data_IF_621930468614
#
_entry.id   IF_621930468614
#
_cell.length_a   1.000
_cell.length_b   1.000
_cell.length_c   1.000
_cell.angle_alpha   90.00
_cell.angle_beta   90.00
_cell.angle_gamma   90.00
#
_symmetry.space_group_name_H-M   'P 1'
#
loop_
_entity.id
_entity.type
_entity.pdbx_description
1 polymer ?
#
# COMPACT_ATOMS: atom_id res chain seq x y z
N UNK A 1 -28.56 -1.10 0.77
CA UNK A 1 -28.01 -2.31 1.06
C UNK A 1 -27.00 -2.67 -0.16
N UNK A 2 -27.35 -2.93 -1.29
CA UNK A 2 -26.91 -2.95 -2.77
C UNK A 2 -25.17 -2.54 -2.32
N UNK A 3 -25.12 -1.30 -1.62
CA UNK A 3 -23.63 -0.76 -1.59
C UNK A 3 -23.01 -1.00 -0.48
N UNK A 4 -23.32 -1.34 0.33
CA UNK A 4 -22.98 -2.30 1.85
C UNK A 4 -22.44 -3.41 1.21
N UNK A 5 -23.41 -4.19 0.52
CA UNK A 5 -22.79 -5.55 0.04
C UNK A 5 -21.66 -5.46 -0.73
N UNK A 6 -21.42 -4.66 -1.78
CA UNK A 6 -20.54 -4.11 -2.71
C UNK A 6 -19.04 -3.59 -2.39
N UNK A 7 -19.25 -2.67 -0.99
CA UNK A 7 -18.01 -3.38 0.19
C UNK A 7 -17.51 -4.20 0.47
N UNK A 8 -18.58 -5.02 0.90
CA UNK A 8 -18.11 -6.05 1.63
C UNK A 8 -17.78 -7.02 0.70
N UNK A 9 -17.97 -7.54 -0.87
CA UNK A 9 -17.64 -7.94 -1.37
C UNK A 9 -16.02 -7.90 -2.20
N UNK A 10 -15.76 -5.85 -2.32
CA UNK A 10 -14.84 -5.98 -2.66
C UNK A 10 -13.27 -5.54 -1.81
N UNK A 11 -13.58 -5.54 -0.20
CA UNK A 11 -12.54 -5.88 0.11
C UNK A 11 -12.59 -7.49 0.90
N UNK A 12 -13.31 -8.63 0.76
CA UNK A 12 -13.01 -9.86 0.63
C UNK A 12 -12.42 -9.86 -0.29
N UNK A 13 -12.46 -9.71 -1.99
CA UNK A 13 -11.80 -9.72 -2.50
C UNK A 13 -10.63 -8.83 -2.70
N UNK A 14 -10.28 -8.00 -1.99
CA UNK A 14 -8.90 -7.36 -2.11
C UNK A 14 -8.27 -7.85 -0.84
N UNK A 15 -9.02 -8.58 0.12
CA UNK A 15 -8.15 -9.62 1.56
C UNK A 15 -7.83 -11.04 0.86
N UNK A 16 -8.31 -11.29 -0.47
CA UNK A 16 -8.34 -12.88 -0.58
C UNK A 16 -6.47 -12.21 -1.63
N UNK A 17 -6.51 -11.50 -2.82
CA UNK A 17 -5.62 -11.17 -3.65
C UNK A 17 -4.63 -10.82 -2.62
N UNK A 18 -4.48 -9.82 -2.00
CA UNK A 18 -3.46 -9.25 -1.13
C UNK A 18 -2.64 -10.84 -0.59
N UNK A 19 -3.71 -11.78 0.69
CA UNK A 19 -3.58 -12.81 1.08
C UNK A 19 -2.91 -13.94 0.63
N UNK A 20 -3.12 -13.57 -0.84
CA UNK A 20 -2.63 -14.61 -1.44
C UNK A 20 -0.83 -13.84 -2.67
N UNK A 21 -1.08 -13.08 -2.56
CA UNK A 21 0.44 -12.49 -2.79
C UNK A 21 1.86 -12.09 -1.42
N UNK A 22 0.96 -11.95 -0.02
CA UNK A 22 1.70 -12.45 0.81
C UNK A 22 2.47 -13.73 0.77
N UNK A 23 1.66 -14.61 0.55
CA UNK A 23 2.20 -16.25 0.66
C UNK A 23 2.82 -16.39 -0.16
N UNK A 24 2.67 -15.86 -1.81
CA UNK A 24 3.77 -16.00 -2.88
C UNK A 24 4.74 -15.09 -2.28
N UNK A 25 5.19 -14.17 -1.97
CA UNK A 25 6.02 -13.43 -1.19
C UNK A 25 7.06 -14.16 -0.29
N UNK A 26 6.48 -14.78 0.84
CA UNK A 26 7.08 -15.74 1.74
C UNK A 26 7.55 -17.06 1.12
N UNK A 27 7.15 -17.64 0.33
CA UNK A 27 7.68 -18.74 -0.91
C UNK A 27 8.55 -18.04 -1.47
N UNK A 28 8.35 -17.17 -2.11
CA UNK A 28 9.90 -16.49 -3.01
C UNK A 28 10.98 -16.31 -2.26
N UNK A 29 10.69 -15.73 -0.42
CA UNK A 29 11.80 -15.42 0.33
C UNK A 29 12.34 -16.65 0.66
N UNK A 30 11.48 -17.77 0.94
CA UNK A 30 12.20 -19.29 1.72
C UNK A 30 12.55 -20.18 0.25
N UNK A 31 11.97 -19.82 -1.01
CA UNK A 31 12.80 -20.75 -1.85
C UNK A 31 12.88 -19.45 -3.31
N UNK A 32 14.53 -19.48 -3.29
CA UNK A 32 15.55 -18.38 -3.60
C UNK A 32 15.28 -18.61 -5.36
N UNK A 33 14.02 -19.79 -5.89
CA UNK A 33 14.21 -19.94 -7.39
C UNK A 33 12.82 -19.90 -7.64
N UNK A 34 12.47 -18.99 -8.00
CA UNK A 34 11.43 -18.93 -8.45
C UNK A 34 10.95 -17.36 -9.32
N UNK A 35 11.50 -16.87 -10.08
CA UNK A 35 11.18 -16.05 -11.46
C UNK A 35 10.26 -16.17 -12.20
N UNK A 36 9.43 -16.58 -12.29
CA UNK A 36 7.98 -16.98 -12.92
C UNK A 36 7.06 -16.36 -11.58
N UNK A 37 7.07 -16.63 -10.45
CA UNK A 37 6.22 -16.37 -9.42
C UNK A 37 6.21 -15.17 -9.27
N UNK A 38 7.38 -14.05 -9.26
CA UNK A 38 7.73 -12.50 -9.38
C UNK A 38 7.09 -11.64 -10.58
N UNK A 39 7.08 -11.94 -11.68
CA UNK A 39 6.21 -11.44 -12.99
C UNK A 39 4.28 -11.64 -12.83
N UNK A 40 4.40 -12.85 -12.28
CA UNK A 40 2.85 -12.74 -11.93
C UNK A 40 2.46 -12.23 -10.35
N UNK A 41 3.35 -12.12 -9.53
CA UNK A 41 2.64 -10.97 -8.13
C UNK A 41 2.89 -9.11 -8.37
N UNK A 42 4.23 -9.17 -9.95
CA UNK A 42 3.85 -7.21 -9.64
C UNK A 42 2.41 -7.38 -10.69
N UNK A 43 2.16 -8.21 -11.51
CA UNK A 43 0.76 -8.17 -12.04
C UNK A 43 -0.78 -7.75 -10.69
N UNK A 44 -0.18 -8.92 -10.15
CA UNK A 44 -1.20 -8.69 -8.67
C UNK A 44 -1.25 -7.48 -8.60
N UNK A 45 -0.16 -6.58 -8.15
CA UNK A 45 -0.25 -5.38 -7.25
C UNK A 45 -1.08 -4.15 -8.54
N UNK A 46 -1.03 -4.40 -9.72
CA UNK A 46 -2.00 -3.36 -10.57
C UNK A 46 -2.86 -4.02 -10.27
N UNK A 47 -3.87 -4.90 -10.30
CA UNK A 47 -5.19 -5.28 -9.73
C UNK A 47 -5.34 -5.35 -8.35
N UNK A 48 -4.53 -5.14 -7.13
CA UNK A 48 -4.97 -4.34 -6.27
C UNK A 48 -5.18 -2.91 -6.37
N UNK A 49 -4.57 -2.22 -6.66
CA UNK A 49 -4.52 -0.64 -7.44
C UNK A 49 -6.08 -0.53 -7.99
N UNK A 50 -6.43 -1.08 -8.68
CA UNK A 50 -7.63 -0.90 -9.40
C UNK A 50 -8.68 -1.43 -8.34
N UNK A 51 -8.42 -2.44 -7.28
CA UNK A 51 -9.41 -2.68 -6.56
C UNK A 51 -9.57 -2.15 -5.47
N UNK A 52 -8.70 -1.09 -5.54
CA UNK A 52 -8.25 -0.21 -3.68
C UNK A 52 -8.85 1.02 -4.33
N UNK A 53 -8.55 1.58 -5.46
CA UNK A 53 -9.12 2.82 -6.03
C UNK A 53 -10.71 2.47 -6.21
N UNK A 54 -11.23 1.62 -6.75
CA UNK A 54 -12.68 1.30 -6.48
C UNK A 54 -13.68 1.26 -5.59
N UNK A 55 -12.47 1.29 -4.15
CA UNK A 55 -13.11 1.11 -2.73
C UNK A 55 -13.57 2.45 -2.72
N UNK A 56 -11.89 3.31 -2.61
CA UNK A 56 -12.29 4.92 -2.27
C UNK A 56 -13.39 6.03 -3.29
N UNK A 57 -13.07 5.25 -4.34
CA UNK A 57 -14.56 6.26 -5.59
C UNK A 57 -15.85 5.86 -4.88
N UNK A 58 -15.87 4.19 -4.83
CA UNK A 58 -17.27 4.00 -4.37
C UNK A 58 -17.66 4.72 -2.82
N UNK A 59 -16.96 5.00 -2.05
CA UNK A 59 -17.27 5.37 -0.48
C UNK A 59 -17.03 7.04 -1.00
N UNK A 60 -16.34 7.57 -1.47
CA UNK A 60 -16.96 8.61 -1.82
C UNK A 60 -18.37 9.38 -2.33
N UNK A 61 -18.89 8.54 -3.03
CA UNK A 61 -19.85 8.61 -3.90
C UNK A 61 -20.84 8.51 -2.52
N UNK A 62 -20.23 7.69 -1.46
CA UNK A 62 -21.72 7.02 -0.81
C UNK A 62 -21.80 7.93 0.29
N UNK A 63 -20.65 8.67 1.26
CA UNK A 63 -20.55 9.54 2.01
C UNK A 63 -20.60 10.85 1.99
N UNK A 64 -20.31 11.30 0.62
CA UNK A 64 -20.50 12.34 0.06
C UNK A 64 -19.58 13.72 0.48
N UNK A 65 -18.20 12.93 1.49
CA UNK A 65 -17.42 13.33 1.95
C UNK A 65 -16.45 12.45 1.48
N UNK A 66 -14.81 13.76 1.42
CA UNK A 66 -13.46 12.75 0.63
C UNK A 66 -13.45 11.50 1.93
N UNK A 67 -12.54 10.83 1.73
CA UNK A 67 -12.85 9.47 2.73
C UNK A 67 -11.16 9.41 3.02
N UNK A 68 -11.41 10.60 3.97
CA UNK A 68 -9.68 10.47 4.88
C UNK A 68 -10.33 10.88 6.36
N UNK A 69 -11.60 10.76 6.70
CA UNK A 69 -12.22 11.52 7.73
C UNK A 69 -11.85 10.30 8.66
N UNK A 70 -11.97 9.05 8.75
CA UNK A 70 -11.65 7.60 9.88
C UNK A 70 -10.22 7.45 9.91
N UNK A 71 -9.89 6.70 10.66
CA UNK A 71 -8.73 6.28 10.83
C UNK A 71 -8.65 4.95 9.77
N UNK A 72 -9.83 4.56 9.25
CA UNK A 72 -9.55 3.18 8.38
C UNK A 72 -9.12 3.69 7.17
N UNK A 73 -10.17 4.69 6.55
CA UNK A 73 -9.96 5.84 5.41
C UNK A 73 -9.00 6.28 4.91
N UNK A 74 -8.00 6.45 6.31
CA UNK A 74 -6.53 7.35 5.63
C UNK A 74 -6.02 6.19 5.84
N UNK A 75 -5.76 4.65 6.32
CA UNK A 75 -5.08 3.89 6.24
C UNK A 75 -5.29 2.97 4.90
N UNK A 76 -6.55 3.28 3.93
CA UNK A 76 -6.64 3.12 2.45
C UNK A 76 -6.29 3.55 1.79
N UNK A 77 -6.10 5.01 2.05
CA UNK A 77 -5.43 6.32 1.22
C UNK A 77 -3.83 6.03 1.36
N UNK A 78 -3.66 5.86 2.07
CA UNK A 78 -1.95 5.21 2.89
C UNK A 78 -1.82 4.53 1.88
N UNK A 79 -2.23 2.78 1.93
CA UNK A 79 -1.71 1.85 1.09
C UNK A 79 -1.80 1.83 -0.43
N UNK A 80 -3.32 3.20 -1.10
CA UNK A 80 -3.51 3.36 -2.31
C UNK A 80 -1.99 4.42 -2.69
N UNK A 81 -1.50 5.40 -1.77
CA UNK A 81 -0.29 6.03 -1.98
C UNK A 81 1.27 4.82 -1.87
N UNK A 82 1.07 3.76 -1.15
CA UNK A 82 2.08 3.00 -1.46
C UNK A 82 2.02 2.52 -2.72
N UNK A 83 1.03 2.01 -2.84
CA UNK A 83 0.70 1.24 -4.60
C UNK A 83 1.28 2.04 -5.71
N UNK A 84 0.93 3.02 -5.53
CA UNK A 84 1.56 4.19 -6.38
C UNK A 84 2.58 4.41 -6.58
N UNK A 85 3.28 4.34 -5.84
CA UNK A 85 4.64 4.37 -5.27
C UNK A 85 5.50 3.51 -5.87
N UNK A 86 4.81 2.51 -5.81
CA UNK A 86 5.25 0.85 -6.26
C UNK A 86 5.29 1.15 -7.96
N UNK A 87 4.25 1.45 -8.69
CA UNK A 87 3.58 1.17 -9.63
C UNK A 87 4.67 2.42 -10.44
N UNK A 88 4.65 3.77 -9.94
CA UNK A 88 5.85 4.46 -11.03
C UNK A 88 7.44 4.05 -11.57
N UNK A 89 7.67 3.45 -11.31
CA UNK A 89 9.12 2.94 -11.66
C UNK A 89 9.26 1.66 -11.91
N UNK A 90 7.57 0.81 -12.09
CA UNK A 90 7.89 -0.25 -12.80
C UNK A 90 7.59 0.65 -14.33
N UNK A 91 6.45 1.40 -14.91
CA UNK A 91 6.43 2.40 -16.13
C UNK A 91 7.75 2.74 -16.63
N UNK A 92 8.71 3.21 -15.95
CA UNK A 92 9.72 3.50 -16.44
C UNK A 92 11.10 2.69 -16.51
N UNK A 93 10.33 1.26 -16.91
CA UNK A 93 11.28 -0.06 -17.59
C UNK A 93 12.33 0.00 -16.71
N UNK A 94 12.93 0.25 -15.71
CA UNK A 94 14.52 0.42 -15.04
C UNK A 94 14.11 -0.40 -13.83
N UNK A 95 14.52 -1.82 -13.67
CA UNK A 95 14.20 -2.65 -12.89
C UNK A 95 14.87 -2.19 -11.83
N UNK A 96 14.79 -1.35 -11.09
CA UNK A 96 15.64 -0.40 -10.15
C UNK A 96 15.05 -1.33 -8.75
N UNK A 97 16.20 -1.39 -8.18
CA UNK A 97 16.36 -1.63 -6.03
C UNK A 97 15.58 -0.90 -5.63
N UNK A 98 15.07 0.09 -6.16
CA UNK A 98 13.77 0.49 -5.71
C UNK A 98 12.36 -0.35 -5.63
N UNK A 99 12.49 -0.74 -6.89
CA UNK A 99 10.88 -1.91 -6.87
C UNK A 99 11.08 -2.79 -5.56
N UNK A 100 12.35 -3.62 -5.82
CA UNK A 100 12.51 -4.22 -4.28
C UNK A 100 12.14 -4.07 -3.75
N UNK A 101 12.87 -2.94 -3.21
CA UNK A 101 12.63 -2.42 -1.71
C UNK A 101 11.07 -1.99 -1.19
N UNK A 102 10.70 -1.41 -2.28
CA UNK A 102 8.99 -0.87 -1.75
C UNK A 102 8.19 -1.54 -1.93
N UNK A 103 8.25 -2.59 -2.86
CA UNK A 103 7.53 -4.09 -3.01
C UNK A 103 6.77 -4.53 -1.79
N UNK A 104 7.80 -5.39 -0.77
CA UNK A 104 7.64 -5.32 0.71
C UNK A 104 6.46 -4.72 1.87
N UNK A 105 7.39 -3.37 1.19
CA UNK A 105 6.23 -2.51 2.02
C UNK A 105 4.70 -2.16 1.51
N UNK A 106 4.76 -2.19 0.54
CA UNK A 106 3.44 -2.47 -0.14
C UNK A 106 2.57 -3.20 -0.29
N UNK A 107 3.13 -4.74 0.16
CA UNK A 107 2.33 -5.73 0.35
C UNK A 107 1.84 -5.52 1.70
N UNK A 108 2.64 -5.02 2.71
CA UNK A 108 2.73 -5.14 3.91
C UNK A 108 1.29 -4.12 4.41
N UNK A 109 1.47 -3.26 3.80
CA UNK A 109 0.88 -1.61 3.93
C UNK A 109 -0.81 -2.11 3.73
N UNK A 110 -0.99 -2.74 2.29
CA UNK A 110 -1.74 -3.34 1.86
C UNK A 110 -2.82 -4.72 2.72
N UNK A 111 -1.56 -5.61 3.46
CA UNK A 111 -2.17 -6.71 4.22
C UNK A 111 -2.48 -6.02 5.39
N UNK A 112 -2.25 -5.07 6.00
CA UNK A 112 -2.80 -4.57 6.87
C UNK A 112 -4.13 -3.38 6.52
N UNK A 113 -4.28 -2.82 5.37
CA UNK A 113 -5.47 -1.69 5.55
C UNK A 113 -6.66 -2.86 5.33
N UNK A 114 -6.61 -4.12 4.45
CA UNK A 114 -7.46 -5.26 4.47
C UNK A 114 -7.71 -6.57 5.22
N UNK A 115 -7.25 -6.44 6.56
CA UNK A 115 -6.83 -7.29 7.54
C UNK A 115 -7.89 -6.71 8.51
N UNK A 116 -9.38 -7.69 8.64
CA UNK A 116 -10.51 -7.58 9.28
C UNK A 116 -9.97 -6.84 10.54
N UNK A 117 -8.94 -6.49 11.30
CA UNK A 117 -8.18 -5.86 12.33
C UNK A 117 -8.96 -4.29 12.45
N UNK A 118 -8.96 -3.82 10.90
CA UNK A 118 -9.62 -2.49 11.07
C UNK A 118 -10.54 -2.23 10.62
N UNK A 119 -11.71 -3.38 10.25
CA UNK A 119 -13.37 -3.47 9.93
C UNK A 119 -13.59 -3.05 11.51
N UNK A 120 -12.68 -3.74 12.37
CA UNK A 120 -13.34 -4.05 14.16
C UNK A 120 -13.19 -1.89 14.37
N UNK A 121 -12.57 -1.53 14.35
CA UNK A 121 -12.48 0.36 14.15
C UNK A 121 -13.54 1.31 13.55
N UNK A 122 -14.17 0.00 12.69
CA UNK A 122 -15.66 0.92 11.71
C UNK A 122 -16.61 0.92 12.76
N UNK A 123 -16.59 0.96 14.14
CA UNK A 123 -17.44 1.72 14.82
C UNK A 123 -17.39 2.95 15.41
N UNK A 124 -16.53 3.17 15.69
CA UNK A 124 -16.39 4.98 16.07
C UNK A 124 -16.38 5.86 15.32
N UNK A 125 -17.79 6.07 15.13
CA UNK A 125 -18.68 7.31 15.90
C UNK A 125 -18.08 8.57 15.49
N UNK A 126 -19.09 9.58 14.64
CA UNK A 126 -19.20 10.91 14.78
C UNK A 126 -17.76 11.93 13.83
N UNK A 127 -18.01 12.28 13.10
CA UNK A 127 -17.18 13.03 12.63
C UNK A 127 -17.27 14.60 13.27
N UNK A 128 -16.00 14.96 13.80
CA UNK A 128 -15.78 16.44 14.18
C UNK A 128 -16.34 17.30 13.49
N UNK A 129 -17.11 18.48 13.57
CA UNK A 129 -17.51 19.08 12.39
C UNK A 129 -16.15 19.75 11.70
N UNK A 130 -15.63 19.95 12.78
CA UNK A 130 -14.15 20.60 11.86
C UNK A 130 -13.23 19.95 10.56
N UNK A 131 -13.76 18.87 10.15
CA UNK A 131 -13.32 18.08 8.87
C UNK A 131 -13.80 18.81 7.60
N UNK A 132 -14.74 19.77 7.77
CA UNK A 132 -15.80 20.21 6.44
C UNK A 132 -14.37 21.25 5.70
N UNK A 133 -13.75 21.84 5.71
CA UNK A 133 -12.53 23.00 5.53
C UNK A 133 -12.10 22.03 4.13
N UNK A 134 -12.51 22.84 2.91
CA UNK A 134 -11.58 22.23 1.59
C UNK A 134 -10.00 22.45 1.85
N UNK A 135 -9.66 23.41 2.43
CA UNK A 135 -8.31 23.79 3.20
C UNK A 135 -7.43 22.15 3.63
N UNK A 136 -8.49 21.37 4.56
CA UNK A 136 -7.91 20.55 5.51
C UNK A 136 -8.06 19.02 4.65
N UNK A 137 -8.71 18.95 3.49
CA UNK A 137 -8.83 17.95 3.19
C UNK A 137 -7.32 17.85 1.70
N UNK A 138 -6.93 19.17 1.24
CA UNK A 138 -6.00 19.30 1.19
C UNK A 138 -4.34 19.21 1.50
N UNK A 139 -4.72 19.69 2.76
CA UNK A 139 -3.09 19.35 4.50
C UNK A 139 -3.54 17.85 4.40
N UNK A 140 -4.64 17.30 5.15
CA UNK A 140 -4.34 15.67 5.25
C UNK A 140 -4.20 15.05 4.01
N UNK A 141 -4.42 15.11 2.93
CA UNK A 141 -4.09 14.21 1.87
C UNK A 141 -3.13 14.48 1.30
N UNK A 142 -1.90 15.70 1.78
CA UNK A 142 -0.59 15.84 0.85
C UNK A 142 0.51 15.35 2.39
N UNK A 143 -0.44 15.22 3.41
CA UNK A 143 0.46 14.94 4.40
C UNK A 143 0.65 13.30 4.74
N UNK A 144 -0.67 12.82 4.24
CA UNK A 144 -0.51 11.07 4.06
C UNK A 144 0.32 10.79 2.95
N UNK A 145 0.22 11.86 1.74
CA UNK A 145 1.46 10.91 0.82
C UNK A 145 2.66 11.78 1.12
N UNK A 146 2.94 12.44 2.09
CA UNK A 146 4.00 13.12 2.24
C UNK A 146 4.96 11.69 3.61
N UNK A 147 3.66 11.42 4.66
CA UNK A 147 4.32 9.70 5.14
C UNK A 147 4.74 8.97 4.56
N UNK A 148 4.06 8.94 3.04
CA UNK A 148 4.14 7.16 2.56
C UNK A 148 5.66 7.33 1.47
N UNK A 149 5.94 9.03 1.62
CA UNK A 149 6.77 9.44 0.76
C UNK A 149 8.08 9.07 1.95
N UNK A 150 8.36 9.42 2.64
CA UNK A 150 8.92 9.72 3.92
C UNK A 150 9.95 7.70 4.51
N UNK A 151 8.09 7.40 4.74
CA UNK A 151 8.47 5.57 5.34
C UNK A 151 9.35 5.07 3.75
N UNK A 152 8.88 5.54 2.55
CA UNK A 152 9.84 4.64 1.59
C UNK A 152 11.10 5.72 1.42
N UNK A 153 11.52 6.34 1.40
CA UNK A 153 12.43 6.94 1.54
C UNK A 153 13.49 6.35 2.30
N UNK A 154 12.81 6.10 3.50
CA UNK A 154 14.09 6.02 4.74
C UNK A 154 14.37 4.22 4.75
N UNK A 155 13.00 3.62 4.28
CA UNK A 155 13.33 1.87 3.92
C UNK A 155 14.46 2.20 2.48
N UNK A 156 14.51 3.10 1.37
CA UNK A 156 15.60 3.22 0.18
C UNK A 156 16.52 3.62 1.16
N UNK A 157 17.06 4.44 2.51
CA UNK A 157 18.06 5.09 3.08
C UNK A 157 18.86 3.93 3.65
N UNK A 158 17.77 2.80 4.37
CA UNK A 158 18.72 2.08 5.18
C UNK A 158 19.31 0.75 3.77
N UNK A 159 18.38 0.39 3.02
CA UNK A 159 19.00 -0.35 2.11
C UNK A 159 20.54 0.01 1.13
N UNK A 160 19.95 0.88 0.89
CA UNK A 160 21.42 1.75 0.32
C UNK A 160 22.83 1.30 1.31
N UNK A 161 22.69 2.05 2.21
CA UNK A 161 23.80 1.82 3.88
C UNK A 161 23.94 0.37 3.68
N UNK A 162 23.13 -0.32 3.55
CA UNK A 162 23.60 -1.90 4.22
C UNK A 162 24.26 -2.96 2.93
N UNK A 163 24.07 -2.05 1.58
CA UNK A 163 24.27 -2.45 0.59
C UNK A 163 26.05 -1.78 0.60
N UNK A 164 26.23 -0.33 0.76
CA UNK A 164 27.26 -0.05 0.82
C UNK A 164 28.26 -0.45 1.65
N UNK A 165 28.17 -0.65 3.37
CA UNK A 165 28.94 -1.69 4.14
C UNK A 165 28.96 -2.78 3.82
N UNK A 166 28.04 -3.39 3.04
CA UNK A 166 28.45 -5.20 2.35
C UNK A 166 29.97 -4.84 1.51
N UNK A 167 29.52 -3.78 0.57
CA UNK A 167 30.80 -3.53 -0.29
C UNK A 167 32.10 -3.20 0.31
N UNK A 168 31.98 -2.21 1.01
CA UNK A 168 33.00 -2.06 1.89
C UNK A 168 33.99 -3.28 2.71
N UNK A 169 32.68 -4.07 3.46
CA UNK A 169 33.91 -4.90 3.99
C UNK A 169 34.16 -5.94 2.91
N UNK A 170 33.66 -6.51 1.80
CA UNK A 170 34.52 -6.99 0.85
C UNK A 170 35.83 -6.65 0.32
N UNK A 171 35.77 -5.44 0.44
CA UNK A 171 37.19 -4.66 -0.24
C UNK A 171 38.45 -4.91 1.08
N UNK A 172 37.90 -4.91 1.92
CA UNK A 172 39.05 -4.85 3.17
C UNK A 172 39.32 -6.34 3.65
N UNK A 173 38.58 -7.47 2.50
CA UNK A 173 38.46 -8.92 2.91
C UNK A 173 39.53 -9.47 1.42
N UNK A 174 39.73 -8.60 0.56
CA UNK A 174 40.78 -9.08 -0.36
C UNK A 174 42.25 -8.15 -0.06
#
# INVERSE_FOLDING_TARGET
>A
MIFSTLEHILTHISFSIVSIRITIHLISFLVDEMVKLYDSSEKGTIMTFFCITGLLITRWIYSGHFPLSDLYESLIFLSWSFSLIHIVPYFQKNQNLLSTIIGPSAIFTQGFATSGLVTEVHKSTILVPALQSEWLIMHVSMMILAYAALLCGSLLSVSLLVITVRKKRKFFAT
#
